data_IF_182728232161
#
_entry.id   IF_182728232161
#
_cell.length_a   1.000
_cell.length_b   1.000
_cell.length_c   1.000
_cell.angle_alpha   90.00
_cell.angle_beta   90.00
_cell.angle_gamma   90.00
#
_symmetry.space_group_name_H-M   'P 1'
#
loop_
_entity.id
_entity.type
_entity.pdbx_description
1 polymer ?
#
# COMPACT_ATOMS: atom_id res chain seq x y z
N UNK A 1 22.81 -5.13 -33.50
CA UNK A 1 23.28 -3.78 -32.37
C UNK A 1 22.49 -3.31 -31.60
N UNK A 2 22.90 -2.94 -29.58
CA UNK A 2 22.40 -2.41 -29.35
C UNK A 2 22.33 -1.09 -29.16
N UNK A 3 21.44 -0.01 -28.73
CA UNK A 3 21.44 1.48 -27.75
C UNK A 3 22.71 2.52 -28.21
N UNK A 4 21.92 3.74 -28.01
CA UNK A 4 21.46 3.79 -26.26
C UNK A 4 20.24 4.65 -25.76
N UNK A 5 19.93 4.70 -24.83
CA UNK A 5 19.26 5.69 -23.51
C UNK A 5 18.44 6.41 -24.33
N UNK A 6 17.17 6.89 -23.74
CA UNK A 6 16.70 8.26 -23.24
C UNK A 6 16.86 8.14 -21.84
N UNK A 7 17.82 8.42 -20.60
CA UNK A 7 17.33 8.97 -20.06
C UNK A 7 16.34 9.60 -19.29
N UNK A 8 15.18 8.75 -18.33
CA UNK A 8 13.87 10.02 -17.98
C UNK A 8 14.79 10.98 -16.82
N UNK A 9 15.02 12.02 -17.29
CA UNK A 9 15.68 13.22 -15.69
C UNK A 9 14.38 13.48 -15.32
N UNK A 10 15.65 12.86 -13.92
CA UNK A 10 14.54 13.41 -12.49
C UNK A 10 14.30 14.95 -12.50
N UNK A 11 13.27 15.67 -12.61
CA UNK A 11 12.77 16.93 -12.85
C UNK A 11 12.47 17.15 -11.44
N UNK A 12 12.26 16.41 -10.61
CA UNK A 12 11.18 16.39 -9.29
C UNK A 12 11.76 17.37 -8.13
N UNK A 13 13.28 18.05 -8.40
CA UNK A 13 14.05 18.45 -7.32
C UNK A 13 13.69 19.58 -7.01
N UNK A 14 12.88 20.32 -8.17
CA UNK A 14 12.89 21.96 -8.43
C UNK A 14 11.82 22.76 -7.67
N UNK A 15 10.87 22.59 -7.06
CA UNK A 15 9.29 23.69 -7.03
C UNK A 15 8.83 23.57 -5.13
N UNK A 16 9.22 22.86 -4.68
CA UNK A 16 8.52 22.68 -3.20
C UNK A 16 8.56 24.04 -2.12
N UNK A 17 9.88 24.77 -2.36
CA UNK A 17 9.63 26.11 -1.46
C UNK A 17 8.39 27.07 -1.62
N UNK A 18 7.63 27.18 -2.96
CA UNK A 18 6.85 28.37 -3.65
C UNK A 18 5.75 28.29 -2.35
N UNK A 19 4.88 29.09 -1.78
CA UNK A 19 3.88 29.75 -1.18
C UNK A 19 2.62 29.12 -1.72
N UNK A 20 2.28 28.04 -1.65
CA UNK A 20 0.74 27.25 -2.12
C UNK A 20 -0.46 28.55 -2.57
N UNK A 21 -0.26 29.64 -2.24
CA UNK A 21 -1.24 30.62 -2.75
C UNK A 21 -1.64 30.86 -4.41
N UNK A 22 -1.11 30.65 -4.88
CA UNK A 22 -1.11 30.84 -6.68
C UNK A 22 -1.28 29.65 -7.34
N UNK A 23 -0.74 28.76 -6.93
CA UNK A 23 -2.04 27.48 -7.63
C UNK A 23 -3.95 27.32 -7.77
N UNK A 24 -3.96 28.51 -8.35
CA UNK A 24 -5.45 28.94 -8.41
C UNK A 24 -5.79 27.67 -9.62
N UNK A 25 -6.02 26.27 -9.31
CA UNK A 25 -7.42 25.56 -9.74
C UNK A 25 -7.65 24.46 -8.52
N UNK A 26 -8.66 24.54 -7.90
CA UNK A 26 -8.84 23.06 -7.13
C UNK A 26 -8.85 21.72 -7.61
N UNK A 27 -7.81 20.97 -7.64
CA UNK A 27 -8.27 19.59 -8.67
C UNK A 27 -9.56 18.86 -8.48
N UNK A 28 -9.72 17.97 -9.50
CA UNK A 28 -11.34 17.86 -9.51
C UNK A 28 -11.29 16.34 -8.33
N UNK A 29 -12.41 17.36 -7.64
CA UNK A 29 -12.96 16.33 -6.25
C UNK A 29 -13.94 14.89 -7.26
N UNK A 30 -13.26 14.10 -7.41
CA UNK A 30 -13.70 12.73 -7.59
C UNK A 30 -14.77 12.13 -6.07
N UNK A 31 -15.83 12.78 -5.59
CA UNK A 31 -16.82 12.35 -5.14
C UNK A 31 -17.23 10.99 -5.49
N UNK A 32 -16.53 9.71 -5.59
CA UNK A 32 -16.72 8.64 -5.31
C UNK A 32 -17.52 7.97 -4.10
N UNK A 33 -18.23 7.26 -3.84
CA UNK A 33 -19.15 6.65 -2.76
C UNK A 33 -17.86 7.04 -2.00
N UNK A 34 -18.18 7.77 -0.60
CA UNK A 34 -17.23 7.84 0.61
C UNK A 34 -17.45 6.47 1.30
N UNK A 35 -16.29 5.44 1.34
CA UNK A 35 -16.33 4.78 2.57
C UNK A 35 -16.16 6.28 3.53
N UNK A 36 -16.67 5.85 4.73
CA UNK A 36 -16.47 6.78 5.60
C UNK A 36 -14.29 6.10 6.40
N UNK A 37 -14.10 7.33 6.17
CA UNK A 37 -13.29 7.02 6.50
C UNK A 37 -12.63 7.01 8.17
N UNK A 38 -13.87 7.71 8.98
CA UNK A 38 -14.06 7.45 9.94
C UNK A 38 -14.25 6.23 10.57
N UNK A 39 -15.25 5.60 9.78
CA UNK A 39 -15.27 3.89 10.19
C UNK A 39 -14.34 2.83 9.86
N UNK A 40 -13.45 3.55 9.10
CA UNK A 40 -11.77 2.72 8.96
C UNK A 40 -10.82 3.37 9.78
N UNK A 41 -10.68 4.61 10.45
CA UNK A 41 -9.93 5.28 11.66
C UNK A 41 -10.49 4.61 12.80
N UNK A 42 -11.82 4.55 13.07
CA UNK A 42 -12.39 3.42 14.05
C UNK A 42 -11.70 2.21 14.58
N UNK A 43 -11.48 1.48 13.08
CA UNK A 43 -11.36 0.09 12.96
C UNK A 43 -9.71 -0.38 13.66
N UNK A 44 -9.35 -0.54 14.57
CA UNK A 44 -8.12 -1.22 15.14
C UNK A 44 -7.69 -1.90 13.44
N UNK A 45 -6.18 -2.29 13.54
CA UNK A 45 -5.55 -2.92 12.53
C UNK A 45 -5.55 -4.73 12.70
N UNK A 46 -5.48 -5.03 13.86
CA UNK A 46 -5.56 -6.29 14.14
C UNK A 46 -7.09 -6.80 14.02
N UNK A 47 -8.18 -5.78 14.68
CA UNK A 47 -9.60 -6.03 13.79
C UNK A 47 -9.67 -6.06 12.13
N UNK A 48 -9.22 -5.14 11.74
CA UNK A 48 -9.81 -5.67 10.15
C UNK A 48 -8.35 -7.08 9.34
N UNK A 49 -7.87 -7.01 10.26
CA UNK A 49 -6.89 -8.57 9.82
C UNK A 49 -7.43 -9.95 10.44
N UNK A 50 -8.43 -9.53 11.71
CA UNK A 50 -9.53 -10.23 12.12
C UNK A 50 -10.28 -11.15 11.21
N UNK A 51 -11.03 -9.90 10.71
CA UNK A 51 -12.32 -9.86 9.50
C UNK A 51 -11.92 -10.45 8.18
N UNK A 52 -10.32 -10.51 7.55
CA UNK A 52 -10.12 -10.56 6.39
C UNK A 52 -9.69 -11.92 6.48
N UNK A 53 -9.65 -12.32 7.66
CA UNK A 53 -9.21 -14.01 7.76
C UNK A 53 -10.68 -14.99 7.68
N UNK A 54 -11.32 -14.60 8.48
CA UNK A 54 -12.86 -14.74 8.52
C UNK A 54 -13.67 -14.68 7.24
N UNK A 55 -13.15 -13.66 6.45
CA UNK A 55 -13.89 -13.75 5.36
C UNK A 55 -13.35 -14.75 4.15
N UNK A 56 -12.24 -15.18 4.32
CA UNK A 56 -11.37 -15.89 3.38
C UNK A 56 -10.85 -16.86 4.35
N UNK A 57 -11.76 -18.10 3.84
CA UNK A 57 -11.85 -19.27 4.95
C UNK A 57 -10.46 -19.96 4.13
N UNK A 58 -11.03 -20.08 2.55
CA UNK A 58 -10.37 -20.90 1.95
C UNK A 58 -9.04 -20.50 1.38
N UNK A 59 -8.29 -19.54 2.01
CA UNK A 59 -7.16 -18.79 2.00
C UNK A 59 -6.37 -19.27 3.27
N UNK A 60 -7.30 -20.07 4.67
CA UNK A 60 -6.54 -20.01 5.75
C UNK A 60 -5.65 -21.12 6.03
N UNK A 61 -5.10 -22.16 5.04
CA UNK A 61 -4.29 -23.32 5.15
C UNK A 61 -3.13 -22.16 4.25
N UNK A 62 -3.42 -21.69 3.45
CA UNK A 62 -1.78 -20.57 2.73
C UNK A 62 -1.40 -19.58 4.00
N UNK A 63 -2.44 -18.88 4.69
CA UNK A 63 -1.75 -18.08 5.85
C UNK A 63 -1.54 -19.18 6.66
N UNK A 64 -1.99 -19.71 7.21
CA UNK A 64 -1.47 -20.92 8.30
C UNK A 64 -0.08 -21.42 7.94
N UNK A 65 0.18 -21.49 6.57
CA UNK A 65 1.75 -22.25 6.11
C UNK A 65 2.69 -21.04 6.16
N UNK A 66 2.08 -20.13 5.82
CA UNK A 66 3.10 -18.82 5.83
C UNK A 66 3.34 -18.53 6.85
N UNK A 67 2.83 -18.37 8.39
CA UNK A 67 3.00 -17.99 9.54
C UNK A 67 3.56 -19.43 10.58
N UNK A 68 3.71 -20.46 9.79
CA UNK A 68 3.78 -21.74 10.40
C UNK A 68 5.94 -21.36 10.13
N UNK A 69 5.93 -21.21 8.57
CA UNK A 69 7.02 -21.32 7.53
C UNK A 69 8.08 -19.96 8.26
N UNK A 70 7.45 -18.56 8.56
CA UNK A 70 7.94 -17.25 9.00
C UNK A 70 6.95 -17.03 10.12
N UNK A 71 7.06 -16.90 11.23
CA UNK A 71 6.14 -16.64 12.41
C UNK A 71 6.74 -14.91 12.15
N UNK A 72 7.51 -14.09 11.35
CA UNK A 72 7.69 -13.43 11.32
C UNK A 72 6.43 -12.19 10.58
N UNK A 73 5.95 -12.85 9.18
CA UNK A 73 5.17 -12.62 8.57
C UNK A 73 4.01 -12.14 9.38
N UNK A 74 3.45 -12.23 10.72
CA UNK A 74 2.66 -11.86 11.14
C UNK A 74 2.62 -10.86 11.51
N UNK A 75 4.04 -10.13 12.13
CA UNK A 75 4.67 -9.07 12.36
C UNK A 75 4.59 -8.28 11.56
N UNK A 76 5.02 -8.49 10.08
CA UNK A 76 4.38 -7.90 8.65
C UNK A 76 3.69 -7.13 8.24
N UNK A 77 2.36 -8.37 8.56
CA UNK A 77 1.23 -8.18 7.84
C UNK A 77 0.61 -7.17 9.11
N UNK A 78 0.57 -6.91 10.49
CA UNK A 78 0.21 -6.75 10.81
C UNK A 78 0.54 -4.73 10.78
N UNK A 79 2.08 -4.61 10.43
CA UNK A 79 2.38 -3.53 9.71
C UNK A 79 1.64 -2.77 8.57
N UNK A 80 1.84 -3.57 7.88
CA UNK A 80 1.15 -3.53 6.63
C UNK A 80 0.08 -3.08 6.90
N UNK A 81 -1.21 -3.99 7.62
CA UNK A 81 -2.57 -3.59 7.96
C UNK A 81 -2.43 -2.03 8.71
N UNK A 82 -1.71 -1.70 9.62
CA UNK A 82 -1.59 0.09 9.92
C UNK A 82 -1.26 0.92 8.25
N UNK A 83 -0.33 0.61 7.89
CA UNK A 83 -0.18 1.38 6.50
C UNK A 83 -1.16 1.48 5.50
N UNK A 84 -1.85 0.45 5.62
CA UNK A 84 -3.00 0.45 4.41
C UNK A 84 -4.62 1.06 4.98
N UNK A 85 -5.03 0.43 6.12
CA UNK A 85 -6.22 -0.04 6.56
C UNK A 85 -6.50 1.72 6.56
N UNK A 86 -7.49 2.29 5.95
CA UNK A 86 -7.49 3.39 6.18
C UNK A 86 -8.40 4.27 4.48
N UNK A 87 -7.62 3.33 3.57
CA UNK A 87 -7.82 4.22 2.02
C UNK A 87 -9.20 3.54 1.30
N UNK A 88 -9.86 4.35 0.87
CA UNK A 88 -10.64 4.32 0.47
C UNK A 88 -10.47 4.50 -1.60
N UNK A 89 -10.26 2.76 -1.55
CA UNK A 89 -9.54 2.42 -3.42
C UNK A 89 -11.42 1.98 -3.93
N UNK A 90 -11.85 3.00 -4.53
CA UNK A 90 -12.52 2.52 -5.51
C UNK A 90 -11.72 1.43 -6.54
N UNK A 91 -12.73 0.28 -6.69
CA UNK A 91 -12.62 -0.63 -7.56
C UNK A 91 -12.05 -0.26 -8.95
N UNK A 92 -11.31 -0.17 -9.74
CA UNK A 92 -10.78 0.67 -11.18
C UNK A 92 -12.24 -0.21 -12.27
N UNK A 93 -12.74 -1.61 -11.78
CA UNK A 93 -13.75 -2.06 -12.88
C UNK A 93 -14.67 -1.50 -12.59
N UNK A 94 -15.46 -0.50 -11.72
CA UNK A 94 -16.97 -0.11 -11.82
C UNK A 94 -17.01 1.05 -11.36
N UNK A 95 -16.91 2.38 -12.18
CA UNK A 95 -17.13 3.44 -11.64
C UNK A 95 -18.71 4.13 -11.41
N UNK A 96 -19.05 2.97 -11.55
CA UNK A 96 -20.80 3.02 -11.61
C UNK A 96 -21.63 1.91 -10.61
N UNK A 97 -20.92 1.06 -10.07
CA UNK A 97 -21.38 -0.12 -9.38
C UNK A 97 -21.35 0.93 -7.63
N UNK A 98 -22.93 1.34 -7.60
CA UNK A 98 -23.35 2.16 -6.04
C UNK A 98 -23.48 0.78 -5.19
N UNK A 99 -23.65 -0.84 -5.78
CA UNK A 99 -23.94 -1.54 -4.60
C UNK A 99 -23.00 -2.93 -4.51
N UNK A 100 -21.80 -2.50 -4.77
CA UNK A 100 -20.96 -3.20 -4.04
C UNK A 100 -20.20 -2.54 -2.84
N UNK A 101 -20.08 -3.19 -1.81
CA UNK A 101 -19.60 -2.89 -0.05
C UNK A 101 -18.05 -2.84 -0.91
N UNK A 102 -17.59 -1.64 -0.79
CA UNK A 102 -15.83 -1.34 -1.27
C UNK A 102 -15.24 -2.32 -0.48
N UNK A 103 -14.08 -2.78 -1.52
CA UNK A 103 -13.29 -4.16 -0.66
C UNK A 103 -12.29 -3.07 -0.17
N UNK A 104 -11.63 -3.54 1.17
CA UNK A 104 -10.46 -3.26 1.34
C UNK A 104 -8.88 -3.36 0.94
N UNK A 105 -8.67 -2.22 0.85
CA UNK A 105 -6.98 -2.18 -0.16
C UNK A 105 -6.05 -3.43 0.67
N UNK A 106 -6.12 -3.48 2.30
CA UNK A 106 -5.53 -4.64 3.06
C UNK A 106 -5.71 -5.96 2.02
N UNK A 107 -7.22 -6.15 2.12
CA UNK A 107 -7.86 -7.42 1.37
C UNK A 107 -6.95 -8.07 -0.19
N UNK A 108 -6.65 -6.86 -0.87
CA UNK A 108 -6.49 -6.98 -2.18
C UNK A 108 -5.34 -7.73 -2.33
N UNK A 109 -4.54 -6.63 -1.37
CA UNK A 109 -3.17 -6.58 -1.65
C UNK A 109 -2.63 -8.15 -0.93
N UNK A 110 -3.35 -8.49 0.33
CA UNK A 110 -3.02 -9.90 1.18
C UNK A 110 -3.62 -11.25 0.00
N UNK A 111 -4.12 -11.21 -1.00
CA UNK A 111 -4.94 -12.04 -1.54
C UNK A 111 -3.82 -12.12 -2.89
N UNK A 112 -3.25 -11.16 -3.09
CA UNK A 112 -1.91 -11.17 -4.22
C UNK A 112 -0.79 -11.66 -3.74
N UNK A 113 -0.30 -11.12 -2.32
CA UNK A 113 0.34 -11.52 -1.64
C UNK A 113 0.89 -13.11 -1.14
N UNK A 114 -0.67 -13.70 -1.14
CA UNK A 114 -0.98 -14.97 -0.84
C UNK A 114 -0.81 -15.93 -1.72
N UNK A 115 -1.34 -15.38 -3.34
CA UNK A 115 -1.12 -15.77 -4.33
C UNK A 115 0.03 -16.25 -4.73
N UNK A 116 1.27 -14.86 -5.10
CA UNK A 116 2.42 -14.89 -4.60
C UNK A 116 3.42 -16.45 -4.28
N UNK A 117 2.83 -16.21 -3.13
CA UNK A 117 3.51 -17.19 -2.04
C UNK A 117 2.87 -18.68 -2.28
N UNK A 118 1.78 -18.77 -2.98
CA UNK A 118 1.50 -20.21 -3.49
C UNK A 118 2.09 -20.16 -5.03
N UNK A 119 2.39 -19.56 -5.69
CA UNK A 119 3.11 -19.84 -6.97
C UNK A 119 4.81 -19.90 -6.58
N UNK A 120 5.02 -19.64 -5.79
CA UNK A 120 6.79 -20.13 -5.56
C UNK A 120 6.85 -21.51 -4.61
N UNK A 121 5.38 -22.33 -4.46
CA UNK A 121 5.52 -23.42 -3.96
C UNK A 121 6.98 -24.03 -3.96
N UNK A 122 7.68 -24.22 -4.76
CA UNK A 122 8.67 -25.01 -5.46
C UNK A 122 9.66 -24.62 -5.36
N UNK A 123 9.98 -22.85 -4.55
CA UNK A 123 11.02 -22.29 -3.93
C UNK A 123 11.85 -22.67 -3.15
N UNK A 124 12.85 -22.07 -2.63
CA UNK A 124 13.10 -21.79 -1.50
C UNK A 124 12.07 -20.93 -0.51
N UNK A 125 12.35 -21.53 0.86
CA UNK A 125 11.13 -21.03 1.95
C UNK A 125 11.44 -18.65 1.71
N UNK A 126 13.09 -18.82 1.80
CA UNK A 126 13.38 -17.44 1.81
C UNK A 126 12.97 -16.80 0.66
N UNK A 127 12.41 -17.24 -0.56
CA UNK A 127 12.39 -17.07 -2.01
C UNK A 127 10.61 -16.89 -1.53
N UNK A 128 9.87 -17.62 -0.97
CA UNK A 128 8.74 -17.69 -0.64
C UNK A 128 8.02 -16.65 -0.11
N UNK A 129 8.64 -16.30 0.96
CA UNK A 129 8.47 -15.31 1.62
C UNK A 129 8.79 -13.88 1.52
N UNK A 130 9.83 -13.66 0.26
CA UNK A 130 10.38 -12.54 -0.26
C UNK A 130 9.06 -12.22 -1.74
N UNK A 131 8.20 -13.60 -2.04
CA UNK A 131 7.24 -13.53 -3.08
C UNK A 131 5.98 -12.88 -2.35
N UNK A 132 5.63 -13.41 -1.33
CA UNK A 132 4.69 -12.95 -0.67
C UNK A 132 4.63 -11.43 -0.20
N UNK A 133 5.81 -10.87 0.37
CA UNK A 133 6.04 -9.33 0.84
C UNK A 133 5.91 -8.64 -0.83
N UNK A 134 6.63 -9.16 -1.63
CA UNK A 134 6.58 -8.84 -3.12
C UNK A 134 5.44 -8.31 -3.88
N UNK A 135 4.74 -9.16 -3.70
CA UNK A 135 3.42 -9.55 -3.88
C UNK A 135 2.24 -8.69 -3.52
N UNK A 136 2.70 -8.52 -1.84
CA UNK A 136 1.41 -7.49 -1.28
C UNK A 136 2.40 -5.97 -1.37
N UNK A 137 3.49 -5.94 -1.29
CA UNK A 137 4.09 -4.34 -2.18
C UNK A 137 3.66 -3.78 -2.78
N UNK A 138 3.50 -4.50 -4.14
CA UNK A 138 3.11 -4.11 -5.68
C UNK A 138 1.90 -3.87 -5.90
N UNK A 139 1.03 -4.82 -5.01
CA UNK A 139 -0.56 -4.55 -5.18
C UNK A 139 -0.40 -3.20 -4.40
N UNK A 140 -0.36 -2.48 -3.06
CA UNK A 140 -0.26 -1.80 -2.45
C UNK A 140 0.08 -0.22 -3.72
N UNK A 141 1.65 -0.45 -3.95
CA UNK A 141 1.92 0.38 -4.61
C UNK A 141 1.01 0.64 -6.15
N UNK A 142 0.63 0.11 -6.51
CA UNK A 142 -0.61 -0.10 -7.91
C UNK A 142 -1.95 0.47 -7.43
N UNK A 143 -2.30 0.25 -6.24
CA UNK A 143 -3.69 1.05 -5.09
C UNK A 143 -3.28 2.20 -5.01
N UNK A 144 -2.31 2.63 -4.51
CA UNK A 144 -2.06 3.95 -3.29
C UNK A 144 -1.36 4.82 -4.64
N UNK A 145 -0.78 4.30 -5.55
CA UNK A 145 -0.07 5.31 -6.37
C UNK A 145 -1.20 6.55 -6.99
N UNK A 146 -0.60 7.75 -6.77
CA UNK A 146 -1.83 9.13 -7.13
C UNK A 146 -2.37 9.22 -6.22
N UNK A 147 -2.19 8.72 -4.99
CA UNK A 147 -3.72 9.45 -3.90
C UNK A 147 -3.27 10.16 -3.18
N UNK A 148 -3.72 11.03 -2.97
CA UNK A 148 -3.41 12.10 -1.52
C UNK A 148 -4.52 12.16 -1.00
N UNK A 149 -4.38 11.91 0.34
CA UNK A 149 -5.65 12.55 1.23
C UNK A 149 -4.82 13.90 1.92
N UNK A 150 -6.28 15.25 2.02
CA UNK A 150 -5.87 16.08 2.91
C UNK A 150 -7.02 16.51 3.59
N UNK A 151 -6.69 16.60 5.01
CA UNK A 151 -7.43 17.20 6.23
C UNK A 151 -7.77 18.23 5.87
N UNK A 152 -8.76 19.05 6.98
CA UNK A 152 -9.47 20.53 6.63
C UNK A 152 -8.91 21.76 6.79
N UNK A 153 -7.27 20.92 7.18
CA UNK A 153 -5.97 22.02 7.63
C UNK A 153 -5.30 22.09 6.47
N UNK A 154 -5.77 21.24 5.44
CA UNK A 154 -4.96 20.87 4.52
C UNK A 154 -3.25 20.60 4.81
N UNK A 155 -3.42 19.79 6.11
CA UNK A 155 -2.55 18.70 6.25
C UNK A 155 -2.44 17.30 4.88
N UNK A 156 -1.29 16.90 4.19
CA UNK A 156 -1.78 16.11 3.75
C UNK A 156 -1.14 14.79 3.67
N UNK A 157 -1.37 13.44 3.67
CA UNK A 157 -1.09 12.37 3.63
C UNK A 157 -0.82 11.67 2.27
N UNK A 158 0.50 10.76 1.82
CA UNK A 158 0.23 10.02 0.91
C UNK A 158 1.26 9.28 1.30
N UNK A 159 0.89 7.94 0.30
CA UNK A 159 1.40 6.29 0.65
C UNK A 159 3.11 6.55 0.64
N UNK A 160 3.58 7.57 -0.36
CA UNK A 160 5.14 7.81 -0.59
C UNK A 160 5.77 8.18 0.60
N UNK A 161 5.08 9.00 1.41
CA UNK A 161 5.75 9.55 2.44
C UNK A 161 6.21 8.88 3.87
N UNK A 162 5.95 7.49 3.78
CA UNK A 162 6.44 6.61 4.51
C UNK A 162 5.70 6.62 6.44
N UNK A 163 4.71 7.36 6.68
CA UNK A 163 4.23 7.39 7.84
C UNK A 163 2.67 6.35 7.02
N UNK A 164 2.63 5.29 8.26
CA UNK A 164 1.55 4.45 8.10
C UNK A 164 0.09 5.60 8.14
N UNK A 165 -0.54 5.13 7.29
CA UNK A 165 -1.84 5.78 7.13
C UNK A 165 -2.81 5.84 8.81
N UNK A 166 -2.59 4.61 9.27
CA UNK A 166 -3.24 4.42 10.61
C UNK A 166 -3.13 5.71 11.78
N UNK A 167 -1.47 5.79 12.07
CA UNK A 167 -1.03 6.87 12.79
C UNK A 167 -1.37 8.36 12.10
N UNK A 168 -1.38 8.46 11.02
CA UNK A 168 -2.21 9.49 10.95
C UNK A 168 -3.18 10.03 11.19
N UNK A 169 -4.04 9.24 10.63
CA UNK A 169 -5.18 9.36 10.60
C UNK A 169 -5.77 9.27 12.19
N UNK A 170 -4.74 8.93 13.08
CA UNK A 170 -5.12 8.92 14.93
C UNK A 170 -4.70 10.68 15.13
N UNK A 171 -4.20 11.54 14.53
CA UNK A 171 -3.74 12.72 14.37
C UNK A 171 -4.74 13.58 13.93
N UNK A 172 -5.25 13.66 13.09
CA UNK A 172 -6.59 14.68 12.94
C UNK A 172 -7.89 14.32 12.65
N UNK A 173 -8.70 15.36 12.35
CA UNK A 173 -9.82 14.88 12.51
C UNK A 173 -10.58 14.17 10.82
N UNK A 174 -10.93 13.15 11.28
CA UNK A 174 -11.64 12.21 9.83
C UNK A 174 -12.47 12.52 9.37
N UNK A 175 -13.39 13.46 10.22
CA UNK A 175 -14.60 13.87 9.26
C UNK A 175 -14.54 14.81 8.03
N UNK A 176 -13.47 15.14 8.00
CA UNK A 176 -13.09 16.04 7.14
C UNK A 176 -12.24 16.18 6.02
N UNK A 177 -11.63 14.40 5.98
CA UNK A 177 -10.63 14.06 5.32
C UNK A 177 -11.17 13.87 4.01
N UNK A 178 -10.39 14.53 2.78
CA UNK A 178 -10.85 14.26 1.46
C UNK A 178 -9.58 13.26 1.02
N UNK A 179 -10.35 12.85 -0.18
CA UNK A 179 -9.57 11.91 -1.26
C UNK A 179 -9.68 12.72 -2.35
N UNK A 180 -7.60 12.72 -3.19
CA UNK A 180 -7.24 13.02 -4.38
C UNK A 180 -6.70 11.99 -4.70
N UNK A 181 -7.06 12.25 -6.30
CA UNK A 181 -6.29 11.01 -7.23
C UNK A 181 -5.65 12.10 -8.34
N UNK A 182 -4.16 11.94 -7.84
CA UNK A 182 -3.34 13.10 -9.43
C UNK A 182 -2.20 12.52 -9.21
N UNK A 183 -2.05 12.19 -10.61
CA UNK A 183 0.11 11.40 -10.63
C UNK A 183 1.11 13.01 -10.46
N UNK A 184 0.27 14.19 -10.62
CA UNK A 184 1.05 15.58 -10.32
C UNK A 184 1.20 15.45 -8.78
N UNK A 185 0.25 15.04 -8.04
CA UNK A 185 0.36 15.14 -6.41
C UNK A 185 0.31 14.50 -5.51
N UNK A 186 0.19 13.18 -6.08
CA UNK A 186 0.58 12.33 -5.47
C UNK A 186 1.91 11.42 -5.76
N UNK A 187 1.48 10.17 -4.62
CA UNK A 187 3.21 9.90 -4.72
C UNK A 187 3.69 8.80 -5.88
N UNK A 188 4.26 8.54 -7.02
CA UNK A 188 4.60 7.55 -7.85
C UNK A 188 4.78 6.18 -7.04
N UNK A 189 4.59 5.38 -7.93
CA UNK A 189 4.51 3.65 -7.74
C UNK A 189 5.89 3.26 -7.31
N UNK A 190 7.08 3.60 -7.56
CA UNK A 190 8.65 3.57 -6.62
C UNK A 190 8.41 4.05 -5.59
N UNK A 191 8.47 5.39 -5.47
CA UNK A 191 8.27 6.11 -3.89
C UNK A 191 6.94 4.88 -3.21
N UNK A 192 6.07 4.63 -3.84
CA UNK A 192 4.96 3.76 -2.87
C UNK A 192 5.54 2.71 -2.67
N UNK A 193 6.27 1.97 -2.97
CA UNK A 193 7.12 0.49 -3.15
C UNK A 193 8.17 1.17 -1.94
N UNK A 194 8.75 1.73 -2.32
CA UNK A 194 9.89 2.08 -1.39
C UNK A 194 9.33 2.15 0.11
N UNK A 195 8.73 3.18 0.52
CA UNK A 195 8.24 3.49 1.65
C UNK A 195 7.18 2.38 2.33
N UNK A 196 6.54 1.56 1.58
CA UNK A 196 5.91 0.43 2.20
C UNK A 196 6.91 -0.50 2.72
N UNK A 197 8.06 -0.82 1.80
CA UNK A 197 9.19 -2.02 1.87
C UNK A 197 9.89 -1.59 3.27
N UNK A 198 10.29 -0.27 3.45
CA UNK A 198 10.25 0.36 4.41
C UNK A 198 9.68 0.28 5.45
N UNK A 199 8.42 0.52 6.04
CA UNK A 199 7.80 0.17 7.41
C UNK A 199 7.27 -0.85 7.28
N UNK A 200 6.93 -1.90 6.27
CA UNK A 200 6.39 -2.79 6.63
C UNK A 200 7.58 -4.18 7.00
N UNK A 201 8.60 -4.37 6.40
CA UNK A 201 9.56 -5.38 6.78
C UNK A 201 10.93 -4.69 7.29
N UNK A 202 10.43 -4.97 8.68
CA UNK A 202 11.07 -4.86 10.00
C UNK A 202 12.79 -4.98 9.57
N UNK A 203 13.91 -3.97 10.61
CA UNK A 203 15.04 -4.22 10.09
C UNK A 203 16.08 -5.61 10.14
N UNK A 204 15.31 -6.05 11.19
CA UNK A 204 15.93 -7.76 11.63
C UNK A 204 15.47 -8.47 10.30
N UNK A 205 14.41 -8.64 9.10
CA UNK A 205 14.39 -9.28 8.49
C UNK A 205 14.47 -8.63 7.00
N UNK A 206 14.88 -8.03 7.26
CA UNK A 206 15.57 -7.01 6.23
C UNK A 206 16.50 -7.47 5.35
N UNK A 207 17.61 -8.38 6.04
CA UNK A 207 18.56 -8.96 5.73
C UNK A 207 18.50 -10.77 5.02
N UNK A 208 16.85 -10.60 5.48
CA UNK A 208 16.70 -12.27 4.41
C UNK A 208 16.14 -11.83 3.30
N UNK A 209 15.48 -10.84 2.79
CA UNK A 209 15.03 -10.08 1.43
C UNK A 209 16.27 -9.97 0.38
N UNK A 210 17.14 -9.02 1.58
CA UNK A 210 18.45 -8.99 0.81
C UNK A 210 19.25 -10.02 0.26
N UNK A 211 19.28 -11.06 0.83
CA UNK A 211 20.01 -12.44 0.52
C UNK A 211 19.38 -12.98 -0.73
N UNK A 212 18.02 -13.05 -0.91
CA UNK A 212 17.08 -13.49 -1.76
C UNK A 212 17.11 -12.33 -3.09
N UNK A 213 17.73 -11.15 -3.07
CA UNK A 213 17.91 -10.37 -4.22
C UNK A 213 19.58 -10.34 -4.60
N UNK A 214 20.16 -11.09 -3.83
CA UNK A 214 21.71 -10.74 -3.69
C UNK A 214 21.96 -12.23 -5.25
N UNK A 215 21.29 -12.95 -4.38
CA UNK A 215 20.86 -14.63 -5.13
C UNK A 215 20.91 -14.57 -6.67
N UNK A 216 19.88 -13.70 -6.68
CA UNK A 216 18.94 -13.13 -8.13
C UNK A 216 19.73 -12.53 -8.76
N UNK A 217 20.82 -11.49 -8.23
CA UNK A 217 21.70 -10.89 -8.94
C UNK A 217 22.89 -11.40 -9.30
N UNK A 218 23.36 -12.47 -8.95
CA UNK A 218 24.39 -13.37 -9.39
C UNK A 218 24.10 -14.60 -10.68
N UNK A 219 24.40 -13.78 -11.79
CA UNK A 219 24.36 -14.82 -12.91
C UNK A 219 24.88 -16.46 -12.86
#
# INVERSE_FOLDING_TARGET
MLSPERTIEDRDAGDWNAPLRDRAHPPESVAGPLISLAATAAAAPADTLRRFRLSQVELMPTVRRLELDWPCSVAMMQRFAEYVTGVPVCHPRDPGSRSGSPIPVLFLCLQMGLSAYDAAADESDDRRLFSFVDGLCQEAARLLSGIVLFTPDNDCWMAGNGAALHGWLATCDVRGVTVHRSQRRGASHQRVLSAIGRYVVPARESAILERVLRADATP
#
